data_IF_850398377325
#
_entry.id   IF_850398377325
#
_cell.length_a   1.000
_cell.length_b   1.000
_cell.length_c   1.000
_cell.angle_alpha   90.00
_cell.angle_beta   90.00
_cell.angle_gamma   90.00
#
_symmetry.space_group_name_H-M   'P 1'
#
loop_
_entity.id
_entity.type
_entity.pdbx_description
1 polymer ?
#
# COMPACT_ATOMS: atom_id res chain seq x y z
N UNK A 1 -2.48 -6.21 22.07
CA UNK A 1 -1.89 -4.33 21.70
C UNK A 1 -1.89 -4.71 20.22
N UNK A 2 -1.47 -3.42 19.87
CA UNK A 2 -1.51 -2.94 18.31
C UNK A 2 -0.01 -3.01 17.35
N UNK A 3 0.58 -3.60 19.05
CA UNK A 3 2.57 -3.56 18.06
C UNK A 3 2.65 -5.13 18.59
N UNK A 4 3.59 -5.58 17.91
CA UNK A 4 4.57 -6.94 18.05
C UNK A 4 6.12 -7.05 17.87
N UNK A 5 6.49 -7.59 18.33
CA UNK A 5 8.10 -7.72 17.97
C UNK A 5 8.46 -8.16 17.08
N UNK A 6 8.88 -8.01 15.39
CA UNK A 6 9.62 -8.95 14.52
C UNK A 6 11.05 -8.73 14.72
N UNK A 7 11.19 -9.36 15.14
CA UNK A 7 13.74 -9.59 15.07
C UNK A 7 13.72 -8.62 16.30
N UNK A 8 12.97 -8.70 17.25
CA UNK A 8 13.32 -7.02 18.07
C UNK A 8 12.90 -5.92 17.99
N UNK A 9 12.21 -5.71 16.62
CA UNK A 9 12.12 -4.75 16.49
C UNK A 9 10.37 -4.36 16.99
N UNK A 10 9.76 -3.23 17.54
CA UNK A 10 8.43 -2.78 17.36
C UNK A 10 7.75 -2.72 15.93
N UNK A 11 6.82 -3.43 15.95
CA UNK A 11 5.82 -3.41 14.50
C UNK A 11 4.81 -2.92 15.03
N UNK A 12 4.23 -1.82 14.73
CA UNK A 12 2.83 -1.50 14.73
C UNK A 12 2.02 -2.24 13.79
N UNK A 13 0.91 -2.96 14.22
CA UNK A 13 0.21 -3.77 12.66
C UNK A 13 -0.86 -3.93 12.76
N UNK A 14 -2.02 -2.83 13.49
CA UNK A 14 -3.28 -2.49 13.30
C UNK A 14 -4.55 -3.50 14.07
N UNK A 15 -3.73 -4.09 14.12
CA UNK A 15 -4.69 -5.36 14.68
C UNK A 15 -4.12 -5.53 16.16
N UNK A 16 -5.10 -5.87 16.99
CA UNK A 16 -4.71 -6.76 18.50
C UNK A 16 -4.46 -8.12 18.01
N UNK A 17 -2.82 -8.48 18.04
CA UNK A 17 -2.36 -10.14 17.59
C UNK A 17 -3.16 -11.13 18.54
N UNK A 18 -3.49 -10.70 19.73
CA UNK A 18 -4.13 -11.69 20.61
C UNK A 18 -5.66 -11.83 20.23
N UNK A 19 -6.27 -11.19 19.48
CA UNK A 19 -7.55 -11.36 19.05
C UNK A 19 -7.55 -11.84 17.80
N UNK A 20 -6.75 -12.08 17.04
CA UNK A 20 -6.77 -12.71 15.28
C UNK A 20 -7.32 -13.89 15.59
N UNK A 21 -8.42 -14.47 15.14
CA UNK A 21 -8.66 -16.09 14.66
C UNK A 21 -8.37 -16.44 13.78
N UNK A 22 -7.69 -17.96 13.60
CA UNK A 22 -7.13 -18.48 12.68
C UNK A 22 -8.05 -19.08 11.96
N UNK A 23 -9.50 -19.12 12.52
CA UNK A 23 -10.43 -19.73 11.35
C UNK A 23 -11.24 -18.42 10.38
N UNK A 24 -10.73 -17.29 10.93
CA UNK A 24 -10.99 -16.36 9.76
C UNK A 24 -10.33 -16.12 8.43
N UNK A 25 -10.65 -15.68 7.95
CA UNK A 25 -9.44 -15.29 6.53
C UNK A 25 -8.95 -13.87 6.89
N UNK A 26 -7.89 -13.81 6.77
CA UNK A 26 -7.26 -12.08 6.83
C UNK A 26 -7.01 -11.77 5.74
N UNK A 27 -7.22 -10.36 5.54
CA UNK A 27 -6.90 -9.31 4.95
C UNK A 27 -5.82 -8.15 5.16
N UNK A 28 -4.86 -8.29 4.53
CA UNK A 28 -3.69 -7.72 5.33
C UNK A 28 -3.47 -6.48 4.18
N UNK A 29 -3.41 -4.41 4.84
CA UNK A 29 -3.19 -3.85 3.74
C UNK A 29 -1.77 -3.25 3.99
N UNK A 30 -0.80 -3.04 2.59
CA UNK A 30 0.19 -2.48 2.87
C UNK A 30 0.02 -0.85 1.96
N UNK A 31 0.47 -0.18 3.09
CA UNK A 31 0.59 1.27 2.14
C UNK A 31 1.71 1.69 1.47
N UNK A 32 1.42 2.37 1.08
CA UNK A 32 2.49 3.35 -0.13
C UNK A 32 3.54 3.89 0.11
N UNK A 33 4.65 4.27 -0.05
CA UNK A 33 5.73 4.77 0.44
C UNK A 33 5.33 6.50 0.66
N UNK A 34 6.47 6.06 2.00
CA UNK A 34 6.05 7.71 3.32
C UNK A 34 4.59 7.71 3.78
N UNK A 35 3.28 6.31 3.56
CA UNK A 35 2.70 6.21 4.21
C UNK A 35 2.33 5.41 5.58
N UNK A 36 1.48 4.83 5.99
CA UNK A 36 1.16 4.33 6.97
C UNK A 36 -0.39 3.90 7.37
N UNK A 37 -0.43 2.95 8.20
CA UNK A 37 -1.67 2.59 8.52
C UNK A 37 -3.02 3.49 8.31
N UNK A 38 -2.70 4.11 8.65
CA UNK A 38 -3.73 5.43 8.57
C UNK A 38 -4.57 6.09 7.01
N UNK A 39 -3.77 5.64 6.12
CA UNK A 39 -4.13 6.15 4.79
C UNK A 39 -5.27 4.86 4.31
N UNK A 40 -5.37 3.99 5.00
CA UNK A 40 -7.10 3.32 4.50
C UNK A 40 -8.23 4.05 4.89
N UNK A 41 -7.94 4.64 6.21
CA UNK A 41 -9.32 5.26 6.70
C UNK A 41 -10.17 3.92 6.96
N UNK A 42 -11.68 4.29 6.59
CA UNK A 42 -12.68 3.35 6.99
C UNK A 42 -12.72 2.05 6.31
N UNK A 43 -12.08 1.88 5.47
CA UNK A 43 -11.64 0.47 4.28
C UNK A 43 -11.51 -0.46 5.47
N UNK A 44 -10.49 -0.80 6.57
CA UNK A 44 -10.11 -1.82 7.04
C UNK A 44 -11.33 -2.33 8.26
N UNK A 45 -12.14 -1.14 8.60
CA UNK A 45 -13.09 -1.61 9.56
C UNK A 45 -14.57 -2.68 9.24
N UNK A 46 -14.88 -2.53 7.94
CA UNK A 46 -15.69 -2.85 6.69
C UNK A 46 -15.48 -4.44 7.12
N UNK A 47 -14.23 -4.80 6.89
CA UNK A 47 -13.29 -6.36 6.99
C UNK A 47 -13.54 -6.87 8.02
N UNK A 48 -13.59 -5.88 9.58
CA UNK A 48 -13.38 -6.37 10.80
C UNK A 48 -15.17 -6.71 11.13
N UNK A 49 -16.01 -5.73 10.80
CA UNK A 49 -17.43 -6.10 10.76
C UNK A 49 -18.03 -7.28 10.02
N UNK A 50 -17.17 -7.67 8.62
CA UNK A 50 -17.66 -8.51 8.00
C UNK A 50 -16.59 -9.68 8.43
N UNK A 51 -16.64 -10.24 9.72
CA UNK A 51 -15.83 -11.41 10.19
C UNK A 51 -14.46 -12.02 9.83
N UNK A 52 -13.54 -10.96 8.73
CA UNK A 52 -12.39 -10.74 8.56
C UNK A 52 -11.52 -10.80 9.71
N UNK A 53 -9.85 -10.84 9.74
CA UNK A 53 -9.02 -10.35 10.57
C UNK A 53 -8.55 -9.43 10.04
N UNK A 54 -8.17 -8.55 10.25
CA UNK A 54 -7.43 -7.54 9.39
C UNK A 54 -6.17 -6.67 10.29
N UNK A 55 -5.13 -6.75 9.04
CA UNK A 55 -4.03 -6.39 9.59
C UNK A 55 -3.54 -5.46 8.66
N UNK A 56 -3.25 -4.12 9.46
CA UNK A 56 -2.92 -2.84 8.80
C UNK A 56 -1.51 -2.47 9.24
N UNK A 57 -0.36 -2.85 8.83
CA UNK A 57 1.00 -2.58 9.76
C UNK A 57 1.43 -1.42 8.85
N UNK A 58 2.38 -0.53 9.89
CA UNK A 58 3.65 -0.16 9.53
C UNK A 58 4.36 -0.32 9.27
N UNK A 59 5.23 -0.04 8.18
CA UNK A 59 6.42 -0.94 7.93
C UNK A 59 7.69 -0.27 8.72
N UNK A 60 8.44 -0.91 8.99
CA UNK A 60 9.82 -0.14 9.95
C UNK A 60 10.21 0.90 9.18
N UNK A 61 10.61 1.54 10.30
CA UNK A 61 10.83 3.63 10.16
C UNK A 61 9.78 3.96 9.25
N UNK A 62 8.00 3.94 9.54
CA UNK A 62 7.36 4.22 9.45
C UNK A 62 5.87 4.62 10.89
N UNK A 63 5.54 5.59 10.91
CA UNK A 63 4.45 6.43 12.22
C UNK A 63 5.12 5.67 13.24
N UNK A 64 4.26 4.12 13.66
CA UNK A 64 3.86 3.65 14.95
C UNK A 64 4.77 2.26 14.99
N UNK A 65 5.78 2.15 13.85
CA UNK A 65 6.99 0.89 13.97
C UNK A 65 8.31 1.57 13.96
N UNK A 66 8.89 0.98 14.77
CA UNK A 66 10.62 1.16 15.18
C UNK A 66 11.38 0.47 13.73
N UNK A 67 12.49 0.83 13.92
CA UNK A 67 13.75 -0.17 12.86
C UNK A 67 14.24 1.03 11.66
N UNK A 68 14.70 0.01 11.14
CA UNK A 68 15.10 0.60 9.70
C UNK A 68 14.24 0.79 8.72
N UNK A 69 13.83 1.63 7.90
CA UNK A 69 13.39 1.07 6.23
C UNK A 69 13.76 0.37 5.71
N UNK A 70 13.08 -0.68 5.04
CA UNK A 70 14.07 -1.01 3.89
C UNK A 70 14.36 -0.88 2.49
N UNK A 71 15.78 -1.18 2.30
CA UNK A 71 16.52 -0.86 0.64
C UNK A 71 15.75 -1.17 -0.19
N UNK A 72 14.98 -2.50 -0.64
CA UNK A 72 14.25 -3.56 -1.22
C UNK A 72 13.25 -3.76 -0.87
N UNK A 73 12.56 -3.93 -1.99
CA UNK A 73 11.39 -4.33 -2.30
C UNK A 73 11.16 -6.05 -1.27
N UNK A 74 12.34 -6.69 -2.03
CA UNK A 74 12.84 -8.04 -1.53
C UNK A 74 12.68 -8.20 -0.05
N UNK A 75 13.20 -7.21 0.95
CA UNK A 75 13.51 -6.81 2.15
C UNK A 75 11.24 -7.13 2.86
N UNK A 76 10.95 -6.12 2.48
CA UNK A 76 10.09 -5.75 2.47
C UNK A 76 9.21 -7.07 2.24
N UNK A 77 9.34 -7.85 1.50
CA UNK A 77 8.43 -9.06 1.29
C UNK A 77 8.87 -10.29 1.99
N UNK A 78 10.15 -10.27 2.45
CA UNK A 78 10.79 -10.96 3.38
C UNK A 78 10.20 -10.54 5.00
N UNK A 79 9.94 -9.61 5.41
CA UNK A 79 9.63 -9.01 6.85
C UNK A 79 8.21 -8.99 6.91
N UNK A 80 7.50 -9.59 5.44
CA UNK A 80 6.05 -9.24 5.71
C UNK A 80 5.66 -11.43 5.77
N UNK A 81 6.55 -11.90 5.25
CA UNK A 81 6.66 -13.35 5.81
C UNK A 81 6.74 -13.68 7.01
N UNK A 82 8.37 -12.87 7.94
CA UNK A 82 8.48 -12.75 9.29
C UNK A 82 6.95 -12.27 10.20
N UNK A 83 6.43 -11.27 9.83
CA UNK A 83 5.44 -10.69 10.35
C UNK A 83 3.92 -11.88 10.13
N UNK A 84 3.68 -12.97 9.14
CA UNK A 84 2.72 -13.40 9.14
C UNK A 84 3.14 -14.76 10.15
N UNK A 85 4.64 -15.07 10.12
CA UNK A 85 4.98 -16.48 10.88
C UNK A 85 4.39 -15.71 12.37
N UNK A 86 4.72 -14.51 12.53
CA UNK A 86 4.84 -13.83 14.15
C UNK A 86 3.47 -13.76 14.36
N UNK A 87 2.47 -13.14 13.70
CA UNK A 87 1.11 -13.14 14.63
C UNK A 87 0.44 -14.56 14.06
N UNK A 88 0.98 -15.69 13.26
CA UNK A 88 0.20 -16.91 13.16
C UNK A 88 -0.98 -17.75 13.00
N UNK A 89 -1.46 -16.64 11.90
CA UNK A 89 -2.42 -16.31 10.94
C UNK A 89 -1.85 -16.26 9.67
N UNK A 90 -2.71 -17.30 8.62
CA UNK A 90 -2.42 -17.26 7.02
C UNK A 90 -3.16 -15.83 6.84
N UNK A 91 -2.12 -15.25 5.97
CA UNK A 91 -2.47 -14.14 4.94
C UNK A 91 -3.45 -14.61 3.21
N UNK A 92 -5.07 -14.27 4.00
CA UNK A 92 -5.67 -14.89 2.51
C UNK A 92 -5.89 -13.92 1.32
N UNK A 93 -5.34 -12.88 2.06
CA UNK A 93 -5.41 -11.65 0.79
C UNK A 93 -4.43 -10.50 1.15
N UNK A 94 -3.95 -9.66 0.27
CA UNK A 94 -3.02 -8.79 0.10
C UNK A 94 -3.05 -7.77 -0.86
N UNK A 95 -3.25 -6.82 -0.07
CA UNK A 95 -4.15 -5.51 -0.32
C UNK A 95 -3.35 -4.37 -0.60
N UNK A 96 -2.08 -4.31 -1.72
CA UNK A 96 -1.22 -2.68 -1.30
C UNK A 96 -1.52 -1.44 -2.13
N UNK A 97 -1.55 -0.67 -1.63
CA UNK A 97 -0.87 0.37 -2.42
C UNK A 97 0.07 0.94 -2.72
N UNK A 98 0.35 1.57 -4.49
CA UNK A 98 1.03 2.21 -4.57
C UNK A 98 2.72 0.94 -4.33
N UNK A 99 3.73 1.30 -4.03
CA UNK A 99 4.86 0.76 -3.29
C UNK A 99 4.47 -0.51 -2.11
N UNK A 100 3.48 -0.46 -1.39
CA UNK A 100 2.98 -1.21 -1.37
C UNK A 100 2.17 -2.82 -2.08
N UNK A 101 1.88 -2.76 -2.89
CA UNK A 101 1.89 -3.58 -3.86
C UNK A 101 2.88 -4.05 -4.47
N UNK A 102 3.93 -3.46 -4.77
CA UNK A 102 5.27 -4.17 -5.18
C UNK A 102 5.29 -5.42 -3.93
N UNK A 103 5.76 -5.20 -2.76
CA UNK A 103 5.61 -5.92 -1.69
C UNK A 103 4.63 -7.18 -2.20
N UNK A 104 3.26 -7.16 -1.75
CA UNK A 104 2.40 -7.60 -2.25
C UNK A 104 2.78 -8.91 -3.42
N UNK A 105 3.24 -8.22 -4.51
CA UNK A 105 3.33 -8.59 -5.55
C UNK A 105 4.42 -9.87 -5.53
N UNK A 106 5.34 -9.51 -4.84
CA UNK A 106 7.16 -10.06 -4.80
C UNK A 106 6.34 -11.45 -3.71
N UNK A 107 5.43 -11.08 -2.83
CA UNK A 107 5.27 -12.01 -1.63
C UNK A 107 4.46 -12.98 -2.53
N UNK A 108 3.49 -12.74 -3.10
CA UNK A 108 2.71 -13.43 -3.93
C UNK A 108 3.67 -14.61 -4.78
N UNK A 109 4.38 -13.96 -5.22
CA UNK A 109 5.62 -14.82 -6.48
C UNK A 109 6.31 -15.70 -5.52
N UNK A 110 6.37 -15.43 -4.83
CA UNK A 110 7.13 -16.49 -3.68
C UNK A 110 6.70 -17.17 -2.59
N UNK A 111 5.84 -16.61 -2.18
CA UNK A 111 4.15 -17.37 -0.93
C UNK A 111 3.42 -17.52 -1.18
N UNK A 112 3.00 -18.18 -2.15
CA UNK A 112 1.62 -18.31 -3.06
C UNK A 112 0.88 -19.08 -1.90
N UNK A 113 1.01 -20.10 -1.35
CA UNK A 113 0.60 -21.29 -0.73
C UNK A 113 -0.25 -20.44 0.75
N UNK A 114 -1.76 -20.91 0.37
CA UNK A 114 -3.00 -20.51 1.02
C UNK A 114 -3.14 -18.82 0.65
N UNK A 115 -2.44 -18.16 -0.17
CA UNK A 115 -3.17 -17.00 -0.91
C UNK A 115 -4.25 -17.21 -1.81
N UNK A 116 -4.98 -16.35 -1.31
CA UNK A 116 -6.46 -16.65 -2.13
C UNK A 116 -6.39 -15.22 -3.13
N UNK A 117 -5.91 -13.67 -2.90
CA UNK A 117 -5.62 -13.34 -3.93
C UNK A 117 -5.34 -11.60 -3.57
N UNK A 118 -4.62 -11.03 -4.46
CA UNK A 118 -3.69 -9.68 -4.68
C UNK A 118 -4.93 -8.51 -4.57
N UNK A 119 -4.65 -7.86 -4.63
CA UNK A 119 -4.88 -6.70 -5.09
C UNK A 119 -3.94 -5.13 -5.14
N UNK A 120 -3.99 -4.67 -6.14
CA UNK A 120 -2.98 -3.67 -6.87
C UNK A 120 -4.42 -2.47 -6.62
N UNK A 121 -3.53 -1.00 -5.59
CA UNK A 121 -4.27 0.07 -5.99
C UNK A 121 -3.44 1.21 -6.80
N UNK A 122 -3.62 1.65 -7.59
CA UNK A 122 -2.81 3.12 -7.89
C UNK A 122 -1.24 2.16 -8.18
N UNK A 123 -0.79 1.48 -8.65
CA UNK A 123 0.32 0.28 -9.01
C UNK A 123 0.19 -0.39 -10.21
N UNK A 124 1.80 -0.57 -10.36
CA UNK A 124 1.65 -1.79 -11.46
C UNK A 124 3.22 -2.64 -11.15
N UNK A 125 3.93 -3.37 -11.62
CA UNK A 125 4.52 -4.67 -11.37
C UNK A 125 6.04 -3.42 -11.28
N UNK A 126 5.84 -2.65 -12.08
CA UNK A 126 7.41 -1.39 -11.84
C UNK A 126 6.93 -0.14 -11.74
N UNK A 127 7.02 0.88 -10.45
CA UNK A 127 6.90 1.83 -10.20
C UNK A 127 8.23 2.75 -11.05
N UNK A 128 8.09 3.70 -12.11
CA UNK A 128 9.21 4.69 -12.22
C UNK A 128 9.40 6.07 -11.60
N UNK A 129 10.36 6.02 -10.85
CA UNK A 129 10.31 7.39 -9.51
C UNK A 129 11.72 8.71 -10.60
N UNK A 130 10.90 9.45 -10.32
CA UNK A 130 12.30 10.60 -10.85
C UNK A 130 13.05 10.49 -10.08
N UNK A 131 14.36 10.54 -10.37
CA UNK A 131 15.54 10.58 -9.63
C UNK A 131 15.60 12.07 -8.82
N UNK A 132 15.15 13.59 -9.51
CA UNK A 132 14.74 14.29 -9.07
C UNK A 132 14.35 14.29 -7.56
N UNK A 133 13.14 13.83 -7.51
CA UNK A 133 12.31 13.48 -6.75
C UNK A 133 12.79 12.86 -5.40
N UNK A 134 13.29 11.57 -6.10
CA UNK A 134 14.64 10.76 -4.90
C UNK A 134 15.53 11.82 -4.18
N UNK A 135 16.42 12.83 -4.72
CA UNK A 135 17.07 13.82 -4.53
C UNK A 135 16.55 14.69 -3.87
N UNK A 136 15.35 15.16 -3.74
CA UNK A 136 14.51 16.06 -3.44
C UNK A 136 14.05 15.67 -1.97
N UNK A 137 13.83 14.59 -1.99
CA UNK A 137 13.34 13.17 -0.60
C UNK A 137 14.46 13.30 0.51
N UNK A 138 16.04 13.41 -0.17
CA UNK A 138 16.73 13.63 0.68
C UNK A 138 17.65 14.52 1.09
N UNK A 139 17.36 15.67 0.45
CA UNK A 139 17.62 17.08 1.02
C UNK A 139 16.64 17.54 1.30
N UNK A 140 15.27 17.46 1.61
CA UNK A 140 14.36 17.87 2.41
C UNK A 140 12.50 16.51 2.12
N UNK A 141 12.94 15.92 3.10
CA UNK A 141 11.47 15.23 2.84
C UNK A 141 10.40 16.09 2.77
N UNK A 142 10.51 17.01 3.36
CA UNK A 142 8.80 17.90 3.42
C UNK A 142 8.48 18.69 2.46
N UNK A 143 9.83 18.78 1.31
CA UNK A 143 9.42 19.36 0.25
C UNK A 143 8.93 18.07 -0.70
N UNK A 144 9.73 17.18 -0.53
CA UNK A 144 9.42 15.64 -1.47
C UNK A 144 8.01 15.30 -1.27
N UNK A 145 7.30 15.31 -0.20
CA UNK A 145 6.04 15.29 0.66
C UNK A 145 4.81 16.03 -0.04
N UNK A 146 5.34 17.60 -0.08
CA UNK A 146 4.47 18.35 -0.71
C UNK A 146 4.33 18.07 -2.26
N UNK A 147 5.74 17.97 -2.57
CA UNK A 147 5.51 17.62 -4.13
C UNK A 147 4.61 16.66 -4.52
N UNK A 148 4.92 15.36 -3.83
CA UNK A 148 4.10 14.27 -4.06
C UNK A 148 2.51 14.37 -3.87
N UNK A 149 1.89 14.62 -2.59
CA UNK A 149 0.98 15.15 -2.45
C UNK A 149 0.15 15.81 -3.49
N UNK A 150 0.44 17.12 -3.78
CA UNK A 150 0.38 18.06 -5.26
C UNK A 150 0.48 16.75 -6.62
N UNK A 151 1.22 16.25 -6.87
CA UNK A 151 0.83 15.32 -7.89
C UNK A 151 -0.07 13.75 -7.50
N UNK A 152 0.16 13.85 -6.60
CA UNK A 152 -0.82 12.91 -6.44
C UNK A 152 -2.21 12.97 -6.41
N UNK A 153 -3.05 13.81 -6.02
CA UNK A 153 -4.33 14.62 -6.02
C UNK A 153 -4.97 14.70 -7.35
N UNK A 154 -6.50 14.61 -7.55
CA UNK A 154 -7.06 14.77 -8.31
C UNK A 154 -7.18 16.95 -8.04
N UNK A 155 -7.64 16.62 -9.34
CA UNK A 155 -8.15 18.01 -9.19
C UNK A 155 -9.41 18.52 -8.46
N UNK A 156 -10.98 17.82 -8.82
CA UNK A 156 -11.74 17.29 -8.36
C UNK A 156 -11.51 17.06 -6.59
N UNK A 157 -10.86 16.26 -6.20
CA UNK A 157 -10.85 16.03 -4.54
C UNK A 157 -10.07 17.58 -4.18
N UNK A 158 -9.03 17.98 -4.54
CA UNK A 158 -8.43 19.33 -4.60
C UNK A 158 -9.34 20.38 -3.81
N UNK A 159 -10.31 20.18 -5.07
CA UNK A 159 -11.08 21.48 -5.34
C UNK A 159 -12.37 21.14 -3.55
N UNK A 160 -12.51 19.80 -4.12
CA UNK A 160 -13.65 19.27 -2.82
C UNK A 160 -13.22 19.85 -1.32
N UNK A 161 -11.93 19.55 -1.45
CA UNK A 161 -11.37 20.20 -0.28
C UNK A 161 -10.86 21.29 0.13
N UNK A 162 -10.70 22.57 -0.60
CA UNK A 162 -10.70 23.91 -0.24
C UNK A 162 -11.70 24.19 0.43
N UNK A 163 -11.64 24.78 1.32
CA UNK A 163 -12.73 25.34 2.53
C UNK A 163 -12.54 24.90 3.36
N UNK A 164 -12.55 23.53 3.65
CA UNK A 164 -12.52 22.52 5.05
C UNK A 164 -11.46 22.08 5.56
N UNK A 165 -11.18 23.14 6.54
CA UNK A 165 -10.04 23.10 7.53
C UNK A 165 -8.75 21.86 6.74
N UNK A 166 -8.73 21.81 4.99
CA UNK A 166 -7.97 21.37 4.23
C UNK A 166 -6.36 21.98 4.43
N UNK A 167 -5.98 23.13 4.10
CA UNK A 167 -4.31 23.33 4.79
C UNK A 167 -4.11 22.71 5.62
N UNK A 168 -4.67 22.40 7.14
CA UNK A 168 -4.50 21.02 7.72
C UNK A 168 -4.23 19.83 7.53
N UNK A 169 -5.01 19.24 7.04
CA UNK A 169 -5.16 17.92 7.09
C UNK A 169 -3.67 17.61 5.92
N UNK A 170 -3.85 18.58 4.74
CA UNK A 170 -2.42 17.79 3.71
C UNK A 170 -1.26 18.27 4.69
N UNK A 171 -0.79 19.18 5.29
CA UNK A 171 0.00 19.74 6.19
C UNK A 171 -0.16 18.63 6.50
N UNK A 172 -0.63 18.00 7.40
CA UNK A 172 -0.46 16.94 8.60
C UNK A 172 -0.01 15.85 8.03
N UNK A 173 -1.02 15.60 6.73
CA UNK A 173 -0.17 14.16 5.93
C UNK A 173 1.35 14.34 5.37
N UNK A 174 1.79 15.56 4.46
CA UNK A 174 3.00 16.15 4.26
C UNK A 174 3.98 16.05 5.28
N UNK A 175 3.91 16.47 6.37
CA UNK A 175 4.39 16.02 8.01
C UNK A 175 4.68 14.77 7.83
N UNK A 176 3.51 13.75 7.74
CA UNK A 176 3.98 12.04 8.07
C UNK A 176 4.39 11.93 7.38
N UNK A 177 4.61 12.24 5.82
CA UNK A 177 5.49 11.50 4.93
C UNK A 177 6.28 11.78 5.24
N UNK A 178 7.03 13.04 5.38
CA UNK A 178 8.47 13.34 5.41
C UNK A 178 9.04 12.62 6.81
N UNK A 179 8.24 12.04 7.68
CA UNK A 179 8.86 11.44 9.16
C UNK A 179 9.19 9.86 8.41
N UNK A 180 8.56 9.51 7.84
CA UNK A 180 8.57 8.23 7.36
C UNK A 180 8.95 7.40 6.05
N UNK A 181 10.49 7.97 5.98
CA UNK A 181 11.54 7.36 5.45
C UNK A 181 10.95 7.19 4.13
N UNK A 182 10.82 8.63 3.80
CA UNK A 182 9.80 8.48 2.02
C UNK A 182 11.41 8.59 1.09
N UNK A 183 12.79 8.78 1.22
CA UNK A 183 13.71 8.96 0.37
C UNK A 183 14.40 7.04 0.28
N UNK A 184 14.00 6.34 1.22
CA UNK A 184 14.60 4.71 1.63
C UNK A 184 13.32 4.31 0.74
N UNK A 185 11.89 4.22 0.88
CA UNK A 185 11.09 3.81 -0.16
C UNK A 185 11.34 3.98 -1.52
N UNK A 186 11.36 5.75 -1.81
CA UNK A 186 11.47 6.05 -3.65
C UNK A 186 12.72 5.33 -4.05
N UNK A 187 13.68 5.26 -3.29
CA UNK A 187 14.81 4.49 -3.74
C UNK A 187 14.72 2.94 -4.12
N UNK A 188 13.92 1.91 -3.07
CA UNK A 188 13.50 0.77 -3.22
C UNK A 188 12.65 0.64 -4.30
N UNK A 189 11.67 1.77 -4.34
CA UNK A 189 10.45 1.79 -5.88
C UNK A 189 11.00 1.42 -7.10
N UNK A 190 12.24 2.52 -7.10
CA UNK A 190 13.28 2.86 -8.32
C UNK A 190 14.24 1.85 -8.64
N UNK A 191 14.69 0.94 -7.85
CA UNK A 191 15.54 -0.12 -7.85
C UNK A 191 14.92 -1.31 -7.98
N UNK A 192 13.82 -1.74 -7.79
CA UNK A 192 13.08 -2.86 -8.16
C UNK A 192 12.87 -3.22 -9.51
N UNK A 193 13.24 -3.91 -10.07
CA UNK A 193 13.06 -4.94 -11.27
C UNK A 193 12.57 -5.99 -11.64
N UNK A 194 12.75 -7.04 -10.66
CA UNK A 194 11.67 -8.18 -10.88
C UNK A 194 10.17 -8.03 -10.99
N UNK A 195 9.79 -7.41 -11.32
CA UNK A 195 7.80 -7.53 -11.21
C UNK A 195 7.04 -7.97 -11.99
N UNK A 196 8.17 -7.79 -13.60
CA UNK A 196 7.12 -8.45 -14.43
C UNK A 196 7.67 -10.07 -14.19
N UNK A 197 8.93 -10.52 -13.63
CA UNK A 197 9.14 -11.89 -13.68
C UNK A 197 8.16 -12.69 -12.32
N UNK A 198 8.25 -11.80 -11.18
CA UNK A 198 7.18 -11.93 -10.53
C UNK A 198 5.46 -11.84 -10.92
N UNK A 199 4.93 -10.57 -11.56
CA UNK A 199 3.66 -10.99 -11.91
C UNK A 199 3.24 -12.37 -13.00
N UNK A 200 4.84 -13.15 -13.51
CA UNK A 200 4.38 -14.27 -14.86
C UNK A 200 4.37 -15.77 -13.39
N UNK A 201 4.72 -15.00 -12.17
CA UNK A 201 4.65 -16.74 -11.53
C UNK A 201 3.42 -16.77 -10.71
N UNK A 202 2.56 -15.59 -10.45
CA UNK A 202 1.39 -15.46 -10.13
C UNK A 202 0.38 -16.35 -10.53
N UNK A 203 -0.44 -17.11 -9.64
CA UNK A 203 -1.32 -17.76 -10.13
C UNK A 203 -2.76 -18.06 -9.56
N UNK A 204 -2.56 -16.94 -8.07
CA UNK A 204 -3.69 -16.83 -7.49
C UNK A 204 -4.65 -15.55 -8.25
N UNK A 205 -6.13 -15.51 -8.07
CA UNK A 205 -6.75 -14.06 -8.60
C UNK A 205 -6.16 -12.47 -8.12
N UNK A 206 -6.30 -12.03 -9.17
CA UNK A 206 -6.00 -10.55 -8.99
C UNK A 206 -6.85 -9.24 -8.81
N UNK A 207 -6.86 -8.04 -8.54
CA UNK A 207 -7.38 -7.20 -8.95
C UNK A 207 -6.63 -5.89 -9.13
N UNK A 208 -6.77 -4.97 -10.11
CA UNK A 208 -6.04 -4.04 -10.08
C UNK A 208 -7.20 -2.90 -10.05
N UNK A 209 -7.09 -2.19 -9.36
CA UNK A 209 -7.97 -0.66 -8.86
C UNK A 209 -6.99 0.25 -9.01
N UNK A 210 -7.39 1.00 -10.29
CA UNK A 210 -6.76 1.86 -11.18
C UNK A 210 -7.26 3.13 -11.17
N UNK A 211 -6.52 4.44 -11.36
CA UNK A 211 -6.96 5.91 -11.35
C UNK A 211 -6.80 6.13 -12.89
N UNK A 212 -7.49 6.92 -13.14
CA UNK A 212 -7.67 7.74 -14.72
C UNK A 212 -7.01 8.94 -15.01
N UNK A 213 -6.70 9.86 -13.58
CA UNK A 213 -5.90 10.86 -13.28
C UNK A 213 -4.83 10.88 -12.58
N UNK A 214 -4.45 9.61 -12.30
CA UNK A 214 -3.01 9.17 -11.43
C UNK A 214 -2.00 9.80 -12.48
N UNK A 215 -1.33 10.74 -11.71
CA UNK A 215 -0.02 10.76 -12.42
C UNK A 215 1.21 10.63 -12.00
N UNK A 216 1.26 10.06 -10.37
CA UNK A 216 2.40 9.33 -9.88
C UNK A 216 2.50 7.45 -10.53
N UNK A 217 1.70 6.83 -10.61
CA UNK A 217 1.93 5.13 -11.85
C UNK A 217 0.51 5.67 -12.41
N UNK A 218 0.95 6.51 -13.74
CA UNK A 218 0.10 6.19 -14.88
C UNK A 218 -0.75 5.22 -15.33
N UNK A 219 -2.55 5.14 -15.61
CA UNK A 219 -3.13 4.14 -15.72
C UNK A 219 -2.43 3.43 -16.34
N UNK A 220 -1.60 3.24 -17.64
CA UNK A 220 -1.38 2.49 -18.58
C UNK A 220 -0.16 1.39 -18.01
N UNK A 221 0.65 1.81 -16.99
CA UNK A 221 1.23 0.56 -16.43
C UNK A 221 0.81 -0.38 -15.33
N UNK A 222 -0.61 0.50 -14.89
CA UNK A 222 -1.60 -0.57 -14.22
C UNK A 222 -1.89 -1.57 -15.44
N UNK A 223 -2.74 -0.84 -16.35
CA UNK A 223 -3.14 -1.78 -17.96
C UNK A 223 -2.52 -2.80 -17.94
N UNK A 224 -1.23 -2.87 -18.17
CA UNK A 224 0.02 -3.54 -18.74
C UNK A 224 0.46 -4.31 -17.66
N UNK A 225 0.25 -3.95 -16.38
CA UNK A 225 0.55 -5.34 -15.20
C UNK A 225 -0.95 -5.79 -15.34
N UNK A 226 -1.83 -5.52 -14.80
CA UNK A 226 -3.27 -6.46 -15.62
C UNK A 226 -2.99 -7.04 -16.69
N UNK A 227 -2.45 -7.05 -17.84
CA UNK A 227 -2.37 -8.11 -19.08
C UNK A 227 -1.41 -8.94 -18.42
N UNK A 228 -0.66 -9.09 -17.59
CA UNK A 228 1.28 -10.06 -16.97
C UNK A 228 0.16 -10.93 -16.05
N UNK A 229 -0.88 -10.14 -15.21
CA UNK A 229 -1.39 -11.13 -13.88
C UNK A 229 -2.42 -11.91 -14.51
N UNK A 230 -3.30 -11.32 -15.52
CA UNK A 230 -4.68 -11.45 -15.94
C UNK A 230 -5.83 -11.21 -15.16
N UNK A 231 -5.41 -10.11 -14.65
CA UNK A 231 -6.50 -9.55 -13.03
C UNK A 231 -7.30 -8.49 -13.81
N UNK A 232 -8.53 -8.71 -12.98
CA UNK A 232 -9.60 -7.96 -13.34
C UNK A 232 -9.12 -6.75 -13.00
N UNK A 233 -9.56 -5.29 -13.46
CA UNK A 233 -9.65 -4.64 -13.60
C UNK A 233 -10.71 -3.49 -13.38
N UNK A 234 -11.07 -2.67 -12.67
CA UNK A 234 -11.44 -1.60 -12.15
C UNK A 234 -10.93 0.00 -12.13
N UNK A 235 -11.70 1.02 -12.79
CA UNK A 235 -11.37 2.54 -13.38
C UNK A 235 -12.30 3.24 -12.70
N UNK A 236 -11.54 4.17 -11.58
CA UNK A 236 -12.15 5.16 -10.83
C UNK A 236 -11.51 6.36 -11.87
N UNK A 237 -12.72 7.24 -12.60
CA UNK A 237 -12.35 8.23 -13.29
C UNK A 237 -12.18 9.45 -12.67
N UNK A 238 -12.27 9.94 -12.04
CA UNK A 238 -12.19 11.48 -10.76
C UNK A 238 -11.43 11.60 -9.83
N UNK A 239 -10.86 10.36 -9.58
CA UNK A 239 -9.53 9.83 -8.84
C UNK A 239 -8.30 10.30 -8.89
N UNK A 240 -7.39 10.90 -7.87
CA UNK A 240 -6.10 10.56 -8.49
C UNK A 240 -4.84 9.55 -7.96
N UNK A 241 -3.73 9.46 -7.01
CA UNK A 241 -2.91 8.58 -7.11
C UNK A 241 -3.97 8.18 -5.25
N UNK A 242 -4.46 8.54 -4.60
CA UNK A 242 -4.41 8.58 -2.91
C UNK A 242 -6.02 8.09 -3.70
N UNK A 243 -6.13 6.58 -4.23
CA UNK A 243 -7.24 6.67 -3.89
C UNK A 243 -8.19 5.68 -2.77
N UNK A 244 -7.27 5.53 -1.82
CA UNK A 244 -7.99 4.88 -0.79
C UNK A 244 -8.08 6.22 0.39
N UNK A 245 -7.57 7.39 -0.12
CA UNK A 245 -7.94 8.90 0.24
C UNK A 245 -9.31 9.60 -0.01
N UNK A 246 -8.71 9.15 -1.64
CA UNK A 246 -9.45 10.11 -2.63
C UNK A 246 -10.85 9.35 -2.39
N UNK A 247 -11.35 8.12 -2.75
CA UNK A 247 -12.79 7.64 -3.15
C UNK A 247 -12.84 6.58 -1.87
N UNK A 248 -12.11 6.42 -0.92
CA UNK A 248 -12.52 5.21 0.08
C UNK A 248 -13.37 4.69 -0.03
N UNK A 249 -14.98 5.16 -0.27
CA UNK A 249 -16.09 4.19 -0.73
C UNK A 249 -16.51 3.30 -1.91
N UNK A 250 -15.86 4.12 -2.74
CA UNK A 250 -15.57 3.28 -4.63
C UNK A 250 -14.12 2.37 -4.38
N UNK A 251 -13.19 2.59 -3.29
CA UNK A 251 -12.26 1.24 -3.15
C UNK A 251 -12.65 0.22 -2.19
N UNK A 252 -13.26 0.41 -0.88
CA UNK A 252 -14.69 -0.95 -0.64
C UNK A 252 -15.26 -1.53 -1.51
N UNK A 253 -16.09 -1.11 -2.07
CA UNK A 253 -17.08 -1.28 -2.95
C UNK A 253 -16.41 -2.24 -4.03
N UNK A 254 -14.79 -1.72 -4.72
CA UNK A 254 -14.20 -2.79 -5.56
C UNK A 254 -13.67 -3.82 -4.40
N UNK A 255 -12.92 -3.86 -3.39
CA UNK A 255 -12.52 -4.76 -2.61
C UNK A 255 -13.64 -5.88 -1.90
N UNK A 256 -14.70 -5.13 -1.93
CA UNK A 256 -16.07 -6.06 -1.26
C UNK A 256 -16.55 -6.68 -1.94
N UNK A 257 -16.55 -7.00 -3.19
CA UNK A 257 -16.61 -8.05 -4.67
C UNK A 257 -16.03 -8.89 -4.92
N UNK A 258 -14.18 -8.50 -4.85
CA UNK A 258 -13.23 -9.12 -4.92
C UNK A 258 -13.16 -10.24 -4.15
N UNK A 259 -12.77 -9.67 -2.50
CA UNK A 259 -13.04 -10.27 -1.03
C UNK A 259 -13.93 -11.12 -0.53
N UNK A 260 -13.85 -12.08 -0.61
CA UNK A 260 -15.29 -13.09 -0.03
C UNK A 260 -14.65 -14.13 0.90
#
# INVERSE_FOLDING_TARGET
MKTILINGVETFIGADASALDRKKKTVVFLHGSGMNHKSWQTIPAWFLDNNFNVIAPDFPAHSDSSGAAFSTIEESTQWLKLLESQVNVQFDYLVGHSQGFLTALEFAARYSEGLEGIVGIASAYAIPVNQDLIDTAEASPIDAANLMIKWSLSSEYADRIKGQDEGDLLEKLAKSMAKNSLAEDLKACAAYKNGVAAAKLIDVPSLMVLSAQDKMTPIKHGLETSKVLGSEVEILEEVGHMLPLEAPNEVLACLSRFIV
#
